data_IF_062302972830
#
_entry.id   IF_062302972830
#
_cell.length_a   1.000
_cell.length_b   1.000
_cell.length_c   1.000
_cell.angle_alpha   90.00
_cell.angle_beta   90.00
_cell.angle_gamma   90.00
#
_symmetry.space_group_name_H-M   'P 1'
#
loop_
_entity.id
_entity.type
_entity.pdbx_description
1 polymer ?
#
# COMPACT_ATOMS: atom_id res chain seq x y z
N UNK A 1 -33.45 11.84 -27.12
CA UNK A 1 -32.69 10.58 -26.19
C UNK A 1 -33.33 9.57 -27.29
N UNK A 2 -34.57 9.31 -27.38
CA UNK A 2 -35.19 8.64 -28.25
C UNK A 2 -34.89 8.27 -29.47
N UNK A 3 -34.95 9.34 -30.49
CA UNK A 3 -34.52 9.77 -32.08
C UNK A 3 -33.16 8.93 -31.93
N UNK A 4 -32.02 9.72 -30.85
CA UNK A 4 -30.88 9.04 -30.65
C UNK A 4 -30.67 7.61 -30.70
N UNK A 5 -30.94 7.20 -29.72
CA UNK A 5 -30.97 5.58 -29.85
C UNK A 5 -31.74 4.56 -30.55
N UNK A 6 -32.49 5.42 -31.42
CA UNK A 6 -33.29 4.41 -32.49
C UNK A 6 -32.35 4.72 -33.95
N UNK A 7 -31.79 5.57 -33.69
CA UNK A 7 -31.17 6.19 -35.08
C UNK A 7 -29.58 5.05 -35.12
N UNK A 8 -29.08 4.60 -33.75
CA UNK A 8 -27.46 4.12 -33.77
C UNK A 8 -27.85 2.96 -33.31
N UNK A 9 -29.12 2.33 -33.12
CA UNK A 9 -29.70 0.90 -32.27
C UNK A 9 -28.72 1.09 -30.71
N UNK A 10 -28.27 2.20 -30.12
CA UNK A 10 -27.92 2.39 -28.95
C UNK A 10 -28.29 1.57 -27.70
N UNK A 11 -27.52 0.65 -27.51
CA UNK A 11 -27.37 -0.85 -26.06
C UNK A 11 -27.34 0.44 -24.59
N UNK A 12 -26.63 1.32 -24.67
CA UNK A 12 -26.01 2.44 -23.57
C UNK A 12 -26.23 3.95 -23.62
N UNK A 13 -27.04 4.73 -23.05
CA UNK A 13 -26.93 5.63 -22.98
C UNK A 13 -26.17 6.48 -21.32
N UNK A 14 -25.28 7.11 -22.00
CA UNK A 14 -25.13 8.34 -20.46
C UNK A 14 -25.30 9.64 -20.62
N UNK A 15 -26.11 10.18 -19.46
CA UNK A 15 -26.67 11.62 -19.53
C UNK A 15 -25.53 12.49 -18.39
N UNK A 16 -24.60 13.65 -19.16
CA UNK A 16 -23.83 14.07 -18.28
C UNK A 16 -23.97 15.38 -18.56
N UNK A 17 -24.78 16.57 -17.34
CA UNK A 17 -25.05 16.33 -16.19
C UNK A 17 -26.41 16.77 -16.25
N UNK A 18 -27.41 15.82 -15.11
CA UNK A 18 -28.68 16.40 -14.97
C UNK A 18 -28.80 17.62 -13.70
N UNK A 19 -27.38 18.22 -13.27
CA UNK A 19 -27.26 19.25 -12.64
C UNK A 19 -27.87 20.68 -13.09
N UNK A 20 -27.50 20.77 -14.73
CA UNK A 20 -28.22 21.82 -15.48
C UNK A 20 -29.09 21.68 -15.33
N UNK A 21 -30.38 20.43 -14.93
CA UNK A 21 -31.82 20.60 -14.99
C UNK A 21 -32.20 21.09 -13.26
N UNK A 22 -31.36 21.17 -12.59
CA UNK A 22 -31.60 21.36 -10.97
C UNK A 22 -32.04 23.06 -10.67
N UNK A 23 -30.91 23.33 -11.52
CA UNK A 23 -30.31 25.11 -11.82
C UNK A 23 -31.70 25.69 -12.41
N UNK A 24 -32.79 25.05 -13.13
CA UNK A 24 -33.69 25.63 -13.77
C UNK A 24 -35.26 25.58 -13.57
N UNK A 25 -35.09 24.50 -12.35
CA UNK A 25 -36.54 24.33 -11.40
C UNK A 25 -36.46 24.84 -9.94
N UNK A 26 -36.91 25.47 -9.54
CA UNK A 26 -37.39 25.96 -7.37
C UNK A 26 -37.47 24.80 -7.17
N UNK A 27 -38.00 24.12 -7.92
CA UNK A 27 -39.28 23.05 -6.65
C UNK A 27 -38.71 21.74 -7.13
N UNK A 28 -38.79 20.93 -5.67
CA UNK A 28 -38.07 19.93 -5.57
C UNK A 28 -39.31 18.73 -6.31
N UNK A 29 -40.15 18.95 -6.31
CA UNK A 29 -41.49 17.67 -6.85
C UNK A 29 -41.64 18.14 -8.27
N UNK A 30 -41.49 18.91 -9.10
CA UNK A 30 -40.99 19.18 -10.33
C UNK A 30 -40.04 18.51 -11.09
N UNK A 31 -38.82 18.49 -10.10
CA UNK A 31 -37.81 18.27 -10.52
C UNK A 31 -37.93 16.26 -10.45
N UNK A 32 -38.62 15.60 -9.63
CA UNK A 32 -38.67 14.26 -9.07
C UNK A 32 -39.70 14.21 -10.53
N UNK A 33 -40.76 14.43 -10.98
CA UNK A 33 -41.87 14.22 -11.97
C UNK A 33 -40.60 14.22 -13.36
N UNK A 34 -39.71 14.90 -13.37
CA UNK A 34 -39.26 15.03 -14.54
C UNK A 34 -38.32 13.61 -14.88
N UNK A 35 -37.75 13.27 -13.42
CA UNK A 35 -36.68 12.33 -13.20
C UNK A 35 -37.30 11.46 -13.83
N UNK A 36 -38.32 10.85 -13.04
CA UNK A 36 -39.12 9.69 -13.36
C UNK A 36 -39.78 9.97 -14.18
N UNK A 37 -39.44 10.66 -15.49
CA UNK A 37 -40.43 10.76 -16.90
C UNK A 37 -39.08 10.20 -17.74
N UNK A 38 -37.61 10.71 -17.18
CA UNK A 38 -36.36 10.35 -18.15
C UNK A 38 -36.47 8.82 -18.00
N UNK A 39 -36.55 8.24 -16.58
CA UNK A 39 -36.70 6.57 -16.17
C UNK A 39 -37.20 5.78 -17.15
N UNK A 40 -38.79 6.70 -17.14
CA UNK A 40 -39.57 6.08 -17.41
C UNK A 40 -39.08 5.60 -19.02
N UNK A 41 -39.27 6.48 -19.49
CA UNK A 41 -38.39 6.41 -21.02
C UNK A 41 -37.40 5.44 -21.36
N UNK A 42 -35.95 5.47 -20.18
CA UNK A 42 -35.06 4.81 -20.83
C UNK A 42 -35.24 3.62 -20.13
N UNK A 43 -36.20 3.46 -19.67
CA UNK A 43 -36.63 1.85 -19.24
C UNK A 43 -37.23 1.04 -20.22
N UNK A 44 -38.67 2.13 -21.05
CA UNK A 44 -39.06 1.70 -22.26
C UNK A 44 -38.03 1.41 -23.70
N UNK A 45 -37.18 2.29 -23.83
CA UNK A 45 -36.03 1.77 -24.71
C UNK A 45 -35.52 0.61 -24.43
N UNK A 46 -35.33 0.25 -23.14
CA UNK A 46 -34.45 -0.88 -23.04
C UNK A 46 -32.46 -0.82 -23.24
N UNK A 47 -32.76 0.21 -23.02
CA UNK A 47 -30.82 0.67 -22.85
C UNK A 47 -30.27 0.58 -21.19
N UNK A 48 -29.27 0.46 -21.37
CA UNK A 48 -28.31 0.68 -19.58
C UNK A 48 -28.16 2.40 -20.30
N UNK A 49 -28.30 3.02 -19.07
CA UNK A 49 -28.61 4.36 -18.68
C UNK A 49 -27.07 4.64 -17.53
N UNK A 50 -26.54 5.66 -17.32
CA UNK A 50 -25.84 5.80 -16.33
C UNK A 50 -25.97 7.32 -16.68
N UNK A 51 -26.53 8.02 -15.52
CA UNK A 51 -26.88 9.78 -14.91
C UNK A 51 -26.01 10.43 -14.29
N UNK A 52 -25.55 11.08 -14.52
CA UNK A 52 -24.45 12.06 -13.40
C UNK A 52 -24.79 13.14 -13.06
N UNK A 53 -24.57 13.30 -11.68
CA UNK A 53 -25.10 14.27 -10.74
C UNK A 53 -24.24 14.94 -9.67
N UNK A 54 -24.07 16.34 -9.60
CA UNK A 54 -22.83 16.99 -8.89
C UNK A 54 -23.53 16.63 -6.88
N UNK A 55 -22.75 16.36 -6.04
CA UNK A 55 -22.95 16.85 -4.71
C UNK A 55 -22.35 17.89 -4.40
N UNK A 56 -23.06 18.64 -3.92
CA UNK A 56 -22.70 20.20 -2.78
C UNK A 56 -23.14 19.38 -1.67
N UNK A 57 -22.58 19.96 -0.50
CA UNK A 57 -21.99 19.52 1.12
C UNK A 57 -22.70 20.92 1.47
N UNK A 58 -23.77 21.78 0.73
CA UNK A 58 -24.48 23.02 1.26
C UNK A 58 -26.07 22.52 1.88
N UNK A 59 -26.51 22.01 2.77
CA UNK A 59 -27.64 21.89 3.33
C UNK A 59 -29.05 22.28 2.49
N UNK A 60 -28.84 22.75 2.24
CA UNK A 60 -29.94 23.55 1.25
C UNK A 60 -30.12 22.93 -0.07
N UNK A 61 -29.37 22.00 -0.65
CA UNK A 61 -29.49 21.28 -1.63
C UNK A 61 -29.66 19.47 -1.46
N UNK A 62 -29.85 19.38 -0.39
CA UNK A 62 -29.74 18.22 0.83
C UNK A 62 -31.42 17.49 -0.37
N UNK A 63 -32.11 18.41 -0.39
CA UNK A 63 -34.10 17.90 -0.89
C UNK A 63 -33.37 17.31 -2.08
N UNK A 64 -32.74 17.34 -2.94
CA UNK A 64 -32.45 17.19 -4.31
C UNK A 64 -32.02 15.83 -4.29
N UNK A 65 -30.68 15.88 -3.35
CA UNK A 65 -30.37 14.34 -3.43
C UNK A 65 -31.00 13.20 -2.89
N UNK A 66 -32.00 13.64 -1.78
CA UNK A 66 -32.89 12.26 -1.54
C UNK A 66 -34.07 12.26 -2.75
N UNK A 67 -34.76 12.89 -3.78
CA UNK A 67 -34.87 12.56 -4.87
C UNK A 67 -34.08 11.48 -5.38
N UNK A 68 -32.75 11.67 -5.75
CA UNK A 68 -31.95 10.86 -6.52
C UNK A 68 -31.90 9.30 -5.95
N UNK A 69 -31.75 9.91 -4.51
CA UNK A 69 -31.27 8.50 -3.97
C UNK A 69 -32.88 7.66 -3.16
N UNK A 70 -33.74 8.33 -3.77
CA UNK A 70 -35.00 7.54 -3.91
C UNK A 70 -35.59 7.16 -5.82
N UNK A 71 -35.24 7.68 -6.64
CA UNK A 71 -35.55 7.44 -7.68
C UNK A 71 -34.72 6.28 -8.47
N UNK A 72 -33.33 6.33 -8.54
CA UNK A 72 -32.75 5.37 -8.97
C UNK A 72 -32.77 4.04 -9.18
N UNK A 73 -32.59 3.21 -9.76
CA UNK A 73 -32.51 1.96 -9.09
C UNK A 73 -31.19 1.36 -8.66
N UNK A 74 -30.18 2.06 -9.01
CA UNK A 74 -28.57 1.75 -8.81
C UNK A 74 -28.22 3.50 -8.18
N UNK A 75 -26.92 3.56 -7.27
CA UNK A 75 -26.70 4.48 -6.89
C UNK A 75 -25.21 4.24 -6.56
N UNK A 76 -24.38 4.91 -7.42
CA UNK A 76 -22.44 4.91 -6.97
C UNK A 76 -22.30 6.47 -6.73
N UNK A 77 -21.78 6.53 -5.63
CA UNK A 77 -21.14 7.97 -4.96
C UNK A 77 -20.00 7.81 -5.36
N UNK A 78 -19.21 9.07 -5.81
CA UNK A 78 -17.77 9.11 -6.25
C UNK A 78 -17.38 10.56 -5.11
N UNK A 79 -16.59 10.41 -4.30
CA UNK A 79 -16.15 11.44 -3.54
C UNK A 79 -14.81 12.18 -3.59
N UNK A 80 -14.18 13.42 -3.31
CA UNK A 80 -13.11 13.61 -3.24
C UNK A 80 -12.78 14.55 -1.94
N UNK A 81 -12.29 13.49 -1.03
CA UNK A 81 -12.39 14.42 0.41
C UNK A 81 -10.69 14.56 0.37
N UNK A 82 -10.49 15.49 1.49
CA UNK A 82 -9.53 16.25 1.64
C UNK A 82 -9.13 15.60 3.04
N UNK A 83 -7.67 15.64 3.45
CA UNK A 83 -6.94 14.89 4.27
C UNK A 83 -5.43 15.59 4.62
N UNK A 84 -5.35 16.29 5.50
CA UNK A 84 -3.64 17.08 5.39
C UNK A 84 -3.50 17.81 3.94
N UNK A 85 -4.12 18.19 3.36
CA UNK A 85 -3.88 19.26 1.85
C UNK A 85 -4.31 18.04 0.57
N UNK A 86 -4.02 16.72 1.12
CA UNK A 86 -4.04 15.68 -0.16
C UNK A 86 -5.75 15.35 -0.12
N UNK A 87 -5.73 15.25 -1.57
CA UNK A 87 -7.46 14.39 -1.28
C UNK A 87 -7.05 13.00 -2.03
N UNK A 88 -8.28 12.32 -1.74
CA UNK A 88 -8.46 11.12 -1.81
C UNK A 88 -9.80 10.79 -2.70
N UNK A 89 -9.38 9.90 -3.56
CA UNK A 89 -11.02 9.91 -4.34
C UNK A 89 -11.53 8.40 -3.87
N UNK A 90 -13.00 8.43 -3.30
CA UNK A 90 -13.50 7.25 -3.64
C UNK A 90 -14.71 6.87 -4.13
N UNK A 91 -15.01 5.23 -4.36
CA UNK A 91 -16.37 5.28 -5.01
C UNK A 91 -16.95 3.94 -4.01
N UNK A 92 -17.83 4.45 -4.01
CA UNK A 92 -19.15 3.49 -3.16
C UNK A 92 -20.04 3.41 -4.25
N UNK A 93 -20.89 1.82 -4.02
CA UNK A 93 -22.19 1.57 -4.52
C UNK A 93 -22.99 1.73 -3.72
N UNK A 94 -24.11 3.03 -3.12
CA UNK A 94 -24.53 2.11 -1.94
C UNK A 94 -26.00 1.51 -1.89
N UNK A 95 -26.48 1.38 -3.78
CA UNK A 95 -27.16 0.66 -3.09
C UNK A 95 -27.36 -0.08 -5.18
N UNK A 96 -27.93 -1.41 -5.21
CA UNK A 96 -27.31 -2.04 -6.84
C UNK A 96 -29.06 -2.41 -6.28
N UNK A 97 -30.38 -2.17 -7.27
CA UNK A 97 -31.43 -3.26 -6.66
C UNK A 97 -31.55 -4.63 -7.77
N UNK A 98 -31.51 -5.75 -6.98
CA UNK A 98 -32.10 -7.05 -7.68
C UNK A 98 -30.63 -7.99 -7.65
N UNK A 99 -29.29 -7.11 -7.07
CA UNK A 99 -28.27 -7.98 -6.96
C UNK A 99 -27.85 -7.55 -5.68
N UNK A 100 -27.01 -8.49 -5.05
CA UNK A 100 -25.36 -8.31 -4.04
C UNK A 100 -24.86 -7.05 -4.62
N UNK A 101 -24.22 -6.40 -3.68
CA UNK A 101 -22.82 -5.35 -4.30
C UNK A 101 -21.82 -5.36 -2.92
N UNK A 102 -20.49 -4.83 -3.62
CA UNK A 102 -20.10 -4.86 -2.65
C UNK A 102 -19.70 -3.62 -1.63
N UNK A 103 -19.74 -3.39 -0.37
CA UNK A 103 -20.08 -2.70 0.54
C UNK A 103 -18.70 -1.84 0.67
N UNK A 104 -19.12 -0.46 1.43
CA UNK A 104 -18.36 0.07 1.54
C UNK A 104 -17.45 1.11 0.73
N UNK A 105 -16.49 1.90 0.98
CA UNK A 105 -15.72 2.89 -0.08
C UNK A 105 -14.53 1.85 -0.44
N UNK A 106 -14.70 2.38 -1.44
CA UNK A 106 -13.05 1.58 -2.46
C UNK A 106 -12.19 3.25 -2.80
N UNK A 107 -10.93 2.61 -2.59
CA UNK A 107 -10.38 4.18 -3.62
C UNK A 107 -10.14 3.99 -5.00
N UNK A 108 -10.01 5.18 -5.50
CA UNK A 108 -9.73 4.99 -6.87
C UNK A 108 -8.69 5.99 -7.49
N UNK A 109 -7.90 5.71 -8.54
CA UNK A 109 -7.68 6.80 -9.41
C UNK A 109 -8.04 6.87 -10.08
N UNK A 110 -7.11 8.11 -10.97
CA UNK A 110 -7.71 8.57 -13.17
C UNK A 110 -6.34 8.29 -13.31
N UNK A 111 -5.90 7.46 -14.47
CA UNK A 111 -4.79 7.55 -15.05
C UNK A 111 -4.84 7.99 -16.81
N UNK A 112 -3.92 8.64 -17.62
CA UNK A 112 -4.13 9.01 -18.45
C UNK A 112 -5.13 8.03 -19.69
N UNK A 113 -4.17 6.89 -19.67
CA UNK A 113 -4.49 6.01 -20.15
C UNK A 113 -5.26 4.97 -19.90
N UNK A 114 -5.40 4.47 -18.76
CA UNK A 114 -7.01 3.40 -18.63
C UNK A 114 -8.10 4.21 -17.51
N UNK A 115 -8.09 5.70 -17.65
CA UNK A 115 -9.31 6.29 -16.92
C UNK A 115 -9.80 5.80 -15.50
N UNK A 116 -10.68 5.45 -15.05
CA UNK A 116 -10.94 5.10 -13.17
C UNK A 116 -10.74 3.97 -13.54
N UNK A 117 -9.64 3.70 -12.55
CA UNK A 117 -8.82 2.45 -11.60
C UNK A 117 -9.63 2.24 -10.11
N UNK A 118 -10.32 1.31 -10.05
CA UNK A 118 -10.99 1.39 -8.26
C UNK A 118 -9.75 0.41 -8.31
N UNK A 119 -9.10 0.82 -6.68
CA UNK A 119 -8.51 -0.43 -5.99
C UNK A 119 -9.39 -0.97 -4.86
N UNK A 120 -9.67 -2.08 -5.61
CA UNK A 120 -10.79 -3.43 -4.90
C UNK A 120 -9.47 -4.36 -4.41
N UNK A 121 -9.89 -4.80 -3.18
CA UNK A 121 -8.88 -5.73 -2.70
C UNK A 121 -9.74 -7.06 -2.42
N UNK A 122 -9.66 -8.05 -3.57
CA UNK A 122 -10.21 -9.36 -2.98
C UNK A 122 -9.44 -9.95 -2.22
N UNK A 123 -10.17 -9.93 -0.71
CA UNK A 123 -9.76 -10.75 -0.19
C UNK A 123 -10.35 -12.39 -0.15
N UNK A 124 -9.30 -13.22 -1.12
CA UNK A 124 -9.49 -14.29 -1.29
C UNK A 124 -9.00 -14.86 0.17
N UNK A 125 -9.96 -15.29 1.18
CA UNK A 125 -9.33 -15.70 2.53
C UNK A 125 -8.70 -17.38 2.04
N UNK A 126 -9.07 -17.64 1.29
CA UNK A 126 -8.71 -18.93 0.97
C UNK A 126 -7.07 -19.62 -0.16
N UNK A 127 -6.27 -18.25 -0.23
CA UNK A 127 -5.23 -18.92 -0.91
C UNK A 127 -4.03 -19.47 -0.14
N UNK A 128 -4.48 -21.00 0.00
CA UNK A 128 -3.42 -22.10 0.70
C UNK A 128 -2.55 -21.98 -0.10
N UNK A 129 -1.42 -22.04 0.08
CA UNK A 129 0.34 -22.09 -0.68
C UNK A 129 0.50 -23.28 0.47
N UNK A 130 0.27 -24.69 -0.05
CA UNK A 130 0.56 -25.34 0.82
C UNK A 130 2.19 -25.54 0.74
N UNK A 131 2.86 -25.78 2.09
CA UNK A 131 3.82 -25.54 2.25
C UNK A 131 5.09 -24.60 1.96
N UNK A 132 5.33 -23.59 2.69
CA UNK A 132 6.13 -22.82 2.10
C UNK A 132 7.42 -22.66 2.23
N UNK A 133 8.35 -22.55 0.82
CA UNK A 133 9.88 -22.99 0.52
C UNK A 133 10.19 -21.97 1.76
N UNK A 134 11.34 -22.08 2.50
CA UNK A 134 12.63 -21.49 3.23
C UNK A 134 13.89 -20.75 2.20
N UNK A 135 13.52 -19.77 2.53
CA UNK A 135 14.72 -18.77 1.73
C UNK A 135 15.60 -17.75 2.69
N UNK A 136 16.96 -18.24 2.08
CA UNK A 136 17.63 -16.73 2.78
C UNK A 136 17.26 -15.82 2.55
N UNK A 137 17.44 -15.01 4.04
CA UNK A 137 17.78 -13.70 4.34
C UNK A 137 18.61 -13.11 2.96
N UNK A 138 19.87 -13.45 2.24
CA UNK A 138 20.82 -12.53 2.16
C UNK A 138 22.28 -12.69 3.10
N UNK A 139 21.59 -12.87 4.12
CA UNK A 139 22.89 -12.46 5.47
C UNK A 139 22.92 -14.23 6.14
N UNK A 140 23.94 -14.66 6.40
CA UNK A 140 24.32 -16.44 6.84
C UNK A 140 23.86 -16.02 8.34
N UNK A 141 24.45 -14.79 9.02
CA UNK A 141 24.12 -14.79 10.54
C UNK A 141 22.77 -14.67 10.93
N UNK A 142 22.09 -13.55 10.17
CA UNK A 142 20.65 -13.82 10.28
C UNK A 142 20.07 -14.71 9.98
N UNK A 143 20.21 -15.51 8.74
CA UNK A 143 19.55 -16.84 8.76
C UNK A 143 19.54 -18.16 9.96
N UNK A 144 21.38 -17.73 10.26
CA UNK A 144 21.28 -18.59 11.90
C UNK A 144 20.63 -17.74 13.23
N UNK A 145 19.87 -16.67 12.95
CA UNK A 145 18.71 -16.40 14.15
C UNK A 145 17.38 -16.78 13.72
N UNK A 146 17.20 -17.35 12.59
CA UNK A 146 15.67 -17.76 12.39
C UNK A 146 15.82 -19.02 11.31
N UNK A 147 16.38 -19.90 11.90
CA UNK A 147 16.39 -21.30 11.58
C UNK A 147 16.36 -21.32 9.93
N UNK A 148 17.50 -21.32 9.28
CA UNK A 148 17.65 -20.93 7.91
C UNK A 148 16.80 -20.08 7.28
N UNK A 149 16.25 -18.84 7.47
CA UNK A 149 15.69 -18.08 6.66
C UNK A 149 14.16 -17.68 6.91
N UNK A 150 13.41 -16.95 5.82
CA UNK A 150 12.09 -16.68 5.75
C UNK A 150 11.43 -17.43 4.96
N UNK A 151 10.27 -17.73 5.31
CA UNK A 151 9.63 -18.30 4.12
C UNK A 151 9.08 -17.51 2.91
N UNK A 152 8.75 -18.22 2.04
CA UNK A 152 8.06 -17.30 0.86
C UNK A 152 7.09 -16.83 0.86
N UNK A 153 6.59 -15.89 0.37
CA UNK A 153 5.30 -15.42 0.08
C UNK A 153 5.14 -14.17 1.52
N UNK A 154 6.05 -14.58 2.25
CA UNK A 154 5.96 -13.82 3.76
C UNK A 154 5.74 -12.01 3.69
N UNK A 155 5.67 -11.49 4.68
CA UNK A 155 6.13 -10.20 4.68
C UNK A 155 7.08 -9.88 6.11
N UNK A 156 7.99 -9.42 6.16
CA UNK A 156 9.03 -8.90 6.83
C UNK A 156 9.25 -7.33 7.26
N UNK A 157 8.78 -7.26 8.38
CA UNK A 157 8.79 -5.36 9.40
C UNK A 157 9.89 -5.84 9.54
N UNK A 158 11.22 -4.40 9.29
CA UNK A 158 12.24 -4.11 9.90
C UNK A 158 12.05 -2.86 10.31
N UNK A 159 11.87 -2.58 12.00
CA UNK A 159 11.67 -1.71 12.11
C UNK A 159 12.41 -1.21 13.08
N UNK A 160 13.11 0.06 13.64
CA UNK A 160 13.55 0.81 14.84
C UNK A 160 13.54 2.59 14.38
N UNK A 161 14.75 2.47 15.16
CA UNK A 161 14.80 4.07 15.26
C UNK A 161 15.56 4.88 13.88
N UNK A 162 15.51 6.37 13.46
CA UNK A 162 16.66 6.39 12.72
C UNK A 162 17.61 6.50 12.44
N UNK A 163 18.77 6.08 11.83
CA UNK A 163 20.40 5.77 12.16
C UNK A 163 20.71 4.61 12.39
N UNK A 164 19.95 3.30 12.95
CA UNK A 164 19.97 2.26 13.02
C UNK A 164 20.39 1.18 12.17
N UNK A 165 19.94 1.51 11.00
CA UNK A 165 20.47 0.99 9.81
C UNK A 165 19.55 -0.48 9.13
N UNK A 166 18.45 0.12 8.99
CA UNK A 166 17.27 -0.07 8.37
C UNK A 166 17.76 0.16 6.95
N UNK A 167 17.78 1.00 6.15
CA UNK A 167 18.36 1.15 4.94
C UNK A 167 19.68 0.01 4.49
N UNK A 168 20.28 -0.10 5.39
CA UNK A 168 21.92 -0.68 4.97
C UNK A 168 21.88 -2.14 5.30
N UNK A 169 20.60 -2.32 6.07
CA UNK A 169 20.23 -3.83 6.23
C UNK A 169 19.43 -4.39 4.83
N UNK A 170 18.58 -3.51 4.75
CA UNK A 170 18.08 -3.96 3.12
C UNK A 170 18.84 -4.45 2.11
N UNK A 171 20.19 -3.22 1.85
CA UNK A 171 21.16 -3.46 1.09
C UNK A 171 21.96 -5.02 1.11
N UNK A 172 22.27 -4.80 2.49
CA UNK A 172 22.79 -6.73 2.16
C UNK A 172 21.93 -7.44 1.85
N UNK A 173 21.05 -7.17 2.58
CA UNK A 173 19.61 -8.71 1.63
C UNK A 173 20.04 -8.97 0.33
N UNK A 174 19.60 -7.45 -0.12
CA UNK A 174 19.86 -6.93 -1.64
C UNK A 174 20.69 -7.80 -2.40
N UNK A 175 21.67 -7.38 -1.86
CA UNK A 175 23.34 -8.08 -2.18
C UNK A 175 23.17 -9.64 -2.29
N UNK A 176 22.55 -10.24 -1.05
CA UNK A 176 23.09 -11.58 -0.53
C UNK A 176 22.04 -12.41 -2.12
N UNK A 177 20.84 -11.66 -2.03
CA UNK A 177 19.76 -11.84 -3.31
C UNK A 177 20.46 -11.79 -4.89
N UNK A 178 20.79 -11.02 -4.90
CA UNK A 178 21.22 -10.83 -6.42
C UNK A 178 22.48 -11.55 -6.69
N UNK A 179 23.65 -11.76 -5.72
CA UNK A 179 24.93 -13.21 -5.41
C UNK A 179 23.77 -14.22 -5.95
N UNK A 180 22.99 -14.43 -5.48
CA UNK A 180 22.08 -15.58 -5.77
C UNK A 180 21.33 -15.90 -7.30
N UNK A 181 21.43 -14.52 -7.90
CA UNK A 181 20.23 -14.82 -8.78
C UNK A 181 18.86 -14.11 -9.16
N UNK A 182 18.77 -13.92 -7.70
CA UNK A 182 17.43 -13.30 -7.32
C UNK A 182 17.38 -11.96 -8.05
N UNK A 183 15.80 -11.81 -8.52
CA UNK A 183 15.52 -10.74 -9.06
C UNK A 183 14.60 -9.57 -7.43
N UNK A 184 15.44 -8.48 -7.64
CA UNK A 184 15.12 -7.40 -6.41
C UNK A 184 14.56 -5.99 -7.37
N UNK A 185 13.43 -6.02 -6.18
CA UNK A 185 12.67 -4.15 -6.47
C UNK A 185 13.48 -3.44 -5.38
N UNK A 186 13.65 -2.53 -4.92
CA UNK A 186 13.62 -1.73 -4.35
C UNK A 186 12.69 -0.19 -4.63
N UNK A 187 11.79 0.00 -3.81
CA UNK A 187 10.88 0.98 -3.40
C UNK A 187 11.43 2.18 -2.11
N UNK A 188 12.19 2.94 -2.72
CA UNK A 188 12.27 3.91 -1.83
C UNK A 188 11.72 4.76 -1.69
N UNK A 189 11.19 5.33 -0.88
CA UNK A 189 10.29 6.48 -0.56
C UNK A 189 10.61 7.94 0.58
N UNK A 190 12.21 7.84 0.68
CA UNK A 190 12.60 8.85 1.76
C UNK A 190 13.64 9.44 0.90
N UNK A 191 14.74 8.80 0.04
CA UNK A 191 15.72 9.14 -0.56
C UNK A 191 15.84 8.83 -1.88
N UNK A 192 16.57 9.97 -2.39
CA UNK A 192 17.27 9.86 -3.51
C UNK A 192 17.63 8.75 -4.40
N UNK A 193 17.43 8.41 -5.82
CA UNK A 193 18.13 7.54 -6.66
C UNK A 193 19.99 7.39 -6.38
N UNK A 194 20.58 8.60 -6.19
CA UNK A 194 22.00 9.08 -6.13
C UNK A 194 22.09 8.78 -4.68
N UNK A 195 21.66 8.85 -3.76
CA UNK A 195 21.72 8.54 -2.11
C UNK A 195 22.02 7.06 -2.35
N UNK A 196 20.81 5.93 -2.86
CA UNK A 196 20.90 5.14 -2.37
C UNK A 196 22.46 4.25 -3.63
N UNK A 197 22.43 4.64 -4.71
CA UNK A 197 23.50 4.28 -5.15
C UNK A 197 25.11 4.17 -4.67
N UNK A 198 24.94 6.10 -4.16
CA UNK A 198 26.05 6.24 -3.38
C UNK A 198 26.10 5.43 -1.84
N UNK A 199 25.21 4.64 -1.53
CA UNK A 199 25.75 3.62 -0.43
C UNK A 199 25.50 2.85 -0.63
N UNK A 200 25.25 1.72 -1.21
CA UNK A 200 25.85 0.80 -1.80
C UNK A 200 27.13 0.25 -2.64
N UNK A 201 27.54 1.87 -3.24
CA UNK A 201 28.77 1.73 -3.65
C UNK A 201 29.81 1.97 -2.64
N UNK A 202 29.30 2.63 -1.90
CA UNK A 202 30.47 2.65 -0.70
C UNK A 202 30.30 1.18 0.14
N UNK A 203 29.78 0.19 -0.09
CA UNK A 203 29.92 -1.54 0.01
C UNK A 203 30.58 -2.10 -1.20
N UNK A 204 30.96 -1.78 -1.89
CA UNK A 204 31.13 -2.10 -3.29
C UNK A 204 29.89 -2.84 -3.57
N UNK A 205 29.13 -3.25 -3.66
CA UNK A 205 27.36 -3.41 -4.55
C UNK A 205 27.19 -2.05 -5.89
N UNK A 206 27.41 -2.66 -6.99
CA UNK A 206 26.84 -2.17 -8.30
C UNK A 206 25.35 -2.21 -8.47
N UNK A 207 24.73 -1.83 -7.99
CA UNK A 207 23.07 -1.72 -7.95
C UNK A 207 23.12 -1.01 -9.65
N UNK A 208 23.66 -0.32 -9.83
CA UNK A 208 23.31 0.45 -11.54
C UNK A 208 23.64 -0.89 -12.72
N UNK A 209 25.07 -1.44 -12.63
CA UNK A 209 25.19 -2.96 -13.44
C UNK A 209 23.90 -3.82 -12.99
N UNK A 210 23.96 -4.56 -11.69
CA UNK A 210 21.92 -5.30 -11.52
C UNK A 210 21.34 -4.68 -12.43
N UNK A 211 21.10 -3.70 -12.24
CA UNK A 211 19.90 -3.05 -13.03
C UNK A 211 19.99 -3.12 -14.89
N UNK A 212 21.36 -2.45 -15.44
CA UNK A 212 21.42 -3.03 -16.68
C UNK A 212 20.97 -4.98 -17.08
N UNK A 213 21.48 -5.61 -15.46
CA UNK A 213 21.75 -6.90 -15.83
C UNK A 213 19.92 -7.42 -16.07
N UNK A 214 19.13 -6.41 -15.65
CA UNK A 214 17.69 -6.59 -15.57
C UNK A 214 17.67 -7.83 -13.76
N UNK A 215 18.48 -7.81 -13.15
CA UNK A 215 18.34 -8.31 -11.59
C UNK A 215 18.11 -7.62 -10.94
N UNK A 216 18.05 -5.97 -10.89
CA UNK A 216 17.87 -5.19 -9.52
C UNK A 216 16.93 -3.75 -10.70
N UNK A 217 15.91 -3.39 -10.04
CA UNK A 217 15.36 -2.48 -9.98
C UNK A 217 15.13 -1.40 -9.05
N UNK A 218 15.23 -0.01 -9.08
CA UNK A 218 15.42 1.15 -8.25
C UNK A 218 14.09 1.91 -8.75
N UNK A 219 12.99 2.43 -7.59
CA UNK A 219 12.18 3.13 -7.81
C UNK A 219 12.15 4.50 -6.76
N UNK A 220 12.62 5.48 -6.38
CA UNK A 220 12.19 6.58 -5.68
C UNK A 220 10.93 7.21 -5.69
N UNK A 221 9.90 7.04 -4.80
CA UNK A 221 8.93 7.70 -5.15
C UNK A 221 8.87 8.48 -3.52
N UNK A 222 8.27 9.75 -3.77
CA UNK A 222 8.00 10.65 -2.72
C UNK A 222 6.41 10.41 -2.71
N UNK A 223 5.92 9.62 -1.64
CA UNK A 223 4.72 10.11 -0.95
C UNK A 223 4.35 11.23 -1.18
N UNK A 224 4.90 12.40 -1.18
CA UNK A 224 4.12 14.23 -0.93
C UNK A 224 3.70 14.28 -2.71
N UNK A 225 5.15 13.64 -3.67
CA UNK A 225 4.34 13.97 -4.79
C UNK A 225 3.20 13.26 -5.83
N UNK A 226 2.76 12.38 -5.56
CA UNK A 226 1.96 11.08 -5.64
C UNK A 226 0.87 10.80 -4.84
N UNK A 227 -0.35 10.53 -4.75
CA UNK A 227 -1.85 10.32 -3.76
C UNK A 227 -1.18 8.31 -3.24
N UNK A 228 -1.44 8.12 -2.23
CA UNK A 228 -1.38 6.68 -1.87
C UNK A 228 -1.77 5.96 -3.30
N UNK A 229 -3.31 6.20 -3.65
CA UNK A 229 -4.02 5.05 -4.58
C UNK A 229 -2.78 4.85 -5.79
N UNK A 230 -2.27 6.42 -6.46
CA UNK A 230 -1.54 6.00 -7.12
C UNK A 230 -0.12 5.02 -6.88
N UNK A 231 0.54 5.37 -6.06
CA UNK A 231 1.62 4.86 -5.62
C UNK A 231 1.29 3.33 -5.33
N UNK A 232 0.45 2.59 -4.78
CA UNK A 232 -0.12 1.58 -4.97
C UNK A 232 -0.37 1.03 -6.42
N UNK A 233 -1.06 1.48 -7.08
CA UNK A 233 -0.95 1.25 -8.48
C UNK A 233 0.80 1.34 -9.27
N UNK A 234 1.96 1.75 -8.88
CA UNK A 234 2.64 1.67 -9.76
C UNK A 234 3.49 1.05 -8.97
N UNK A 235 3.34 0.81 -7.37
CA UNK A 235 4.46 -0.64 -6.77
C UNK A 235 3.53 -1.87 -8.31
N UNK A 236 2.43 -2.09 -8.24
CA UNK A 236 1.40 -3.39 -8.48
C UNK A 236 2.00 -3.27 -9.60
N UNK A 237 2.17 -2.44 -11.25
CA UNK A 237 2.31 -1.89 -12.37
C UNK A 237 3.76 -2.83 -12.36
N UNK A 238 5.08 -2.20 -11.44
CA UNK A 238 6.55 -2.34 -11.80
C UNK A 238 6.72 -3.87 -11.03
N UNK A 239 5.66 -4.30 -10.23
CA UNK A 239 5.99 -5.99 -9.95
C UNK A 239 5.58 -6.81 -11.00
N UNK A 240 3.98 -5.89 -11.91
CA UNK A 240 3.56 -6.94 -12.77
C UNK A 240 5.04 -7.28 -13.78
N UNK A 241 5.41 -5.81 -14.40
CA UNK A 241 6.43 -5.67 -15.47
C UNK A 241 7.62 -6.57 -14.97
N UNK A 242 8.33 -6.53 -14.27
CA UNK A 242 9.67 -7.00 -13.46
C UNK A 242 9.89 -8.28 -12.97
N UNK A 243 8.64 -9.15 -12.46
CA UNK A 243 8.13 -9.97 -11.69
C UNK A 243 9.34 -10.41 -11.21
N UNK A 244 9.64 -9.82 -9.73
CA UNK A 244 10.36 -9.96 -8.96
C UNK A 244 10.37 -11.21 -7.60
N UNK A 245 11.28 -11.70 -7.49
CA UNK A 245 11.64 -12.55 -6.67
C UNK A 245 11.17 -11.85 -4.94
N UNK A 246 12.50 -10.77 -5.05
CA UNK A 246 12.02 -10.25 -3.83
C UNK A 246 11.51 -8.85 -3.77
N UNK A 247 10.72 -8.09 -3.11
CA UNK A 247 10.79 -7.01 -3.05
C UNK A 247 11.02 -6.29 -1.40
N UNK A 248 11.32 -5.03 -1.88
CA UNK A 248 12.14 -4.08 -0.74
C UNK A 248 10.98 -2.86 -0.41
N UNK A 249 11.08 -2.16 0.39
CA UNK A 249 9.89 -1.01 0.39
C UNK A 249 10.61 -0.23 1.72
N UNK A 250 11.14 0.59 1.35
CA UNK A 250 11.91 1.70 2.02
C UNK A 250 11.55 3.20 2.10
N UNK A 251 10.86 3.46 3.65
CA UNK A 251 10.01 3.38 4.44
C UNK A 251 8.87 3.67 4.47
N UNK A 252 7.83 2.70 4.88
CA UNK A 252 6.37 2.70 4.90
C UNK A 252 6.03 3.77 5.54
N UNK A 253 6.77 3.94 6.52
CA UNK A 253 6.71 5.31 7.43
C UNK A 253 6.20 6.78 6.69
N UNK A 254 6.62 7.04 5.47
CA UNK A 254 6.75 8.01 4.78
C UNK A 254 5.11 7.41 4.54
N UNK A 255 4.83 6.73 3.90
CA UNK A 255 2.84 6.66 4.06
C UNK A 255 1.95 7.00 4.92
N UNK A 256 2.45 7.53 6.41
CA UNK A 256 2.05 7.73 7.61
C UNK A 256 1.69 9.84 7.35
N UNK A 257 2.66 9.85 6.69
CA UNK A 257 2.47 11.66 6.47
C UNK A 257 1.20 12.24 5.96
N UNK A 258 1.14 11.02 4.63
CA UNK A 258 0.04 11.58 4.02
C UNK A 258 -1.27 10.50 4.07
N UNK A 259 -1.47 9.81 5.03
CA UNK A 259 -2.86 9.38 4.65
C UNK A 259 -3.32 9.25 6.53
N UNK A 260 -4.49 8.98 6.33
CA UNK A 260 -5.16 8.85 7.69
C UNK A 260 -4.79 7.28 8.38
N UNK A 261 -4.71 6.92 9.75
CA UNK A 261 -4.87 5.76 10.32
C UNK A 261 -5.09 4.69 9.48
N UNK A 262 -6.75 4.90 9.40
CA UNK A 262 -7.25 3.89 8.28
C UNK A 262 -6.75 3.71 7.31
N UNK A 263 -6.88 4.89 6.42
CA UNK A 263 -5.99 4.63 4.83
C UNK A 263 -4.48 3.79 5.02
N UNK A 264 -3.72 4.32 5.85
CA UNK A 264 -2.42 3.50 6.26
C UNK A 264 -2.90 2.21 6.18
N UNK A 265 -3.28 1.90 7.13
CA UNK A 265 -3.62 0.36 7.76
C UNK A 265 -3.88 -0.31 6.30
N UNK A 266 -5.18 -0.08 5.07
CA UNK A 266 -5.56 -0.76 4.55
C UNK A 266 -4.77 -0.41 3.21
N UNK A 267 -3.93 0.25 3.39
CA UNK A 267 -3.01 0.62 1.86
C UNK A 267 -2.07 -0.39 2.36
N UNK A 268 -1.21 -0.62 3.26
CA UNK A 268 -0.56 -1.80 4.18
C UNK A 268 -0.76 -3.31 3.79
N UNK A 269 -2.16 -3.67 4.17
CA UNK A 269 -2.63 -5.07 4.09
C UNK A 269 -3.08 -5.16 2.35
N UNK A 270 -2.84 -4.26 1.63
CA UNK A 270 -3.48 -4.36 0.20
C UNK A 270 -1.67 -4.69 -0.76
N UNK A 271 -0.37 -4.39 0.00
CA UNK A 271 0.52 -4.45 -0.37
C UNK A 271 0.86 -5.75 0.02
N UNK A 272 0.88 -6.23 1.29
CA UNK A 272 1.31 -6.95 1.60
C UNK A 272 0.44 -8.04 1.19
N UNK A 273 -0.82 -8.15 1.03
CA UNK A 273 -1.92 -9.07 0.70
C UNK A 273 -1.45 -9.51 -0.93
N UNK A 274 -1.00 -8.52 -1.75
CA UNK A 274 -0.40 -8.84 -3.18
C UNK A 274 0.76 -9.35 -2.88
N UNK A 275 1.20 -9.37 -2.28
CA UNK A 275 2.76 -9.74 -2.56
C UNK A 275 2.58 -11.15 -1.97
N UNK A 276 1.64 -11.53 -1.16
CA UNK A 276 1.24 -12.87 -0.44
C UNK A 276 1.15 -13.31 -1.80
N UNK A 277 -0.01 -12.93 -2.99
CA UNK A 277 -0.91 -13.70 -3.88
C UNK A 277 -0.30 -14.04 -5.00
N UNK A 278 1.35 -12.74 -5.16
CA UNK A 278 2.44 -13.20 -6.50
C UNK A 278 3.48 -14.04 -5.86
N UNK A 279 3.03 -15.16 -4.43
CA UNK A 279 4.58 -15.80 -4.07
C UNK A 279 5.65 -15.15 -3.70
N UNK A 280 5.78 -13.65 -3.79
CA UNK A 280 6.69 -12.95 -3.60
C UNK A 280 7.18 -12.42 -1.73
N UNK A 281 8.21 -12.41 -1.52
CA UNK A 281 8.64 -12.24 -0.41
C UNK A 281 8.91 -10.24 -0.22
N UNK A 282 8.17 -9.96 0.92
CA UNK A 282 8.05 -8.33 0.97
C UNK A 282 8.94 -8.08 2.13
N UNK A 283 10.12 -7.09 2.35
CA UNK A 283 10.72 -6.47 3.33
C UNK A 283 10.17 -5.10 3.51
N UNK A 284 9.70 -4.67 4.66
CA UNK A 284 9.09 -3.22 4.54
C UNK A 284 9.91 -2.51 6.07
N UNK A 285 10.44 -1.65 5.91
CA UNK A 285 10.99 -0.66 7.01
C UNK A 285 10.01 0.29 7.24
N UNK A 286 10.03 0.29 8.85
CA UNK A 286 9.76 1.83 9.78
C UNK A 286 10.24 2.19 10.64
N UNK A 287 10.30 3.42 10.44
CA UNK A 287 10.89 3.93 11.65
C UNK A 287 10.65 4.51 12.83
N UNK A 288 10.69 4.26 13.98
CA UNK A 288 9.76 4.27 14.68
C UNK A 288 10.31 5.97 15.37
N UNK A 289 9.95 6.84 15.71
CA UNK A 289 10.04 8.10 16.69
C UNK A 289 10.98 8.51 17.66
N UNK A 290 10.86 7.27 18.53
CA UNK A 290 11.24 7.38 19.99
C UNK A 290 12.47 6.73 20.98
N UNK A 291 13.41 7.69 21.12
CA UNK A 291 14.19 7.06 21.91
C UNK A 291 14.15 6.44 22.94
N UNK A 292 13.26 6.34 24.08
CA UNK A 292 12.97 6.33 25.33
C UNK A 292 11.34 5.13 25.22
N UNK A 293 11.35 3.69 25.36
CA UNK A 293 10.30 3.02 25.21
C UNK A 293 9.77 2.28 24.21
N UNK A 294 9.48 1.82 23.38
CA UNK A 294 8.22 1.67 22.23
C UNK A 294 6.58 1.21 22.55
N UNK A 295 6.78 3.04 22.67
CA UNK A 295 5.11 2.75 22.50
C UNK A 295 4.66 2.77 21.35
N UNK A 296 4.21 1.85 21.37
CA UNK A 296 3.31 0.74 19.95
C UNK A 296 2.28 1.37 19.49
N UNK A 297 1.98 2.61 19.79
CA UNK A 297 0.94 3.39 19.62
C UNK A 297 0.48 3.32 18.28
N UNK A 298 1.44 3.60 17.12
CA UNK A 298 0.99 3.50 15.48
C UNK A 298 1.60 2.02 15.30
N UNK A 299 2.89 1.40 15.81
CA UNK A 299 3.17 0.18 15.64
C UNK A 299 2.45 -1.08 15.96
N UNK A 300 1.60 -0.89 16.68
CA UNK A 300 0.61 -2.40 16.64
C UNK A 300 0.12 -2.62 15.76
N UNK A 301 -0.51 -2.04 15.16
CA UNK A 301 -1.04 -2.52 13.86
C UNK A 301 -0.62 -3.08 12.76
N UNK A 302 0.87 -2.57 12.35
CA UNK A 302 1.74 -3.23 11.38
C UNK A 302 2.25 -4.41 11.68
N UNK A 303 2.53 -4.49 13.22
CA UNK A 303 3.31 -5.75 13.48
C UNK A 303 2.25 -6.89 13.84
N UNK A 304 0.84 -6.35 13.95
CA UNK A 304 0.00 -7.56 13.60
C UNK A 304 -0.15 -8.42 12.09
N UNK A 305 -0.06 -7.27 11.20
CA UNK A 305 0.30 -7.75 9.72
C UNK A 305 1.24 -9.03 9.26
N UNK A 306 2.14 -8.45 9.48
CA UNK A 306 3.94 -9.02 9.08
C UNK A 306 3.61 -10.34 9.67
N UNK A 307 4.46 -10.97 9.23
CA UNK A 307 5.24 -12.61 9.28
C UNK A 307 5.82 -13.01 10.47
N UNK A 308 7.19 -11.64 9.85
CA UNK A 308 8.06 -11.66 10.92
C UNK A 308 8.46 -10.56 11.37
N UNK A 309 9.63 -9.79 12.31
CA UNK A 309 9.51 -8.68 12.53
C UNK A 309 11.06 -8.98 13.20
N UNK A 310 11.30 -7.75 12.62
CA UNK A 310 13.13 -7.62 12.98
C UNK A 310 13.65 -5.84 13.42
N UNK A 311 13.44 -6.13 14.82
CA UNK A 311 14.00 -4.74 15.94
C UNK A 311 14.89 -4.55 16.08
N UNK A 312 15.12 -2.92 15.28
CA UNK A 312 16.76 -2.53 15.78
C UNK A 312 16.68 -1.72 16.12
N UNK A 313 17.68 -1.46 17.53
CA UNK A 313 17.85 -0.41 18.46
C UNK A 313 18.87 -0.35 19.10
N UNK A 314 19.47 1.12 19.63
CA UNK A 314 20.85 1.85 19.73
C UNK A 314 20.39 1.13 21.22
N UNK A 315 21.35 0.87 22.25
CA UNK A 315 21.82 0.59 23.17
C UNK A 315 22.87 0.79 23.79
N UNK A 316 22.78 1.45 25.43
CA UNK A 316 23.67 2.13 26.05
C UNK A 316 25.06 1.36 26.66
N UNK A 317 25.85 1.32 26.38
CA UNK A 317 27.36 0.36 26.88
C UNK A 317 28.35 0.70 27.38
N UNK A 318 28.32 1.44 28.26
CA UNK A 318 29.74 1.97 29.26
C UNK A 318 30.16 3.57 28.53
N UNK A 319 29.08 4.23 27.99
CA UNK A 319 28.97 5.04 27.69
C UNK A 319 29.17 5.42 25.93
N UNK A 320 28.61 4.52 25.53
CA UNK A 320 29.06 4.42 24.15
C UNK A 320 27.20 3.89 23.83
N UNK A 321 27.17 4.49 22.61
CA UNK A 321 25.75 3.82 21.87
C UNK A 321 26.27 2.79 20.73
N UNK A 322 25.89 1.22 21.18
CA UNK A 322 26.00 0.44 20.57
C UNK A 322 24.58 0.14 19.89
N UNK A 323 24.93 -1.10 18.70
CA UNK A 323 23.60 -1.15 17.97
C UNK A 323 23.41 -2.86 18.20
N UNK A 324 21.51 -2.73 18.14
CA UNK A 324 21.62 -4.55 18.68
C UNK A 324 20.07 -4.79 17.97
N UNK A 325 19.89 -5.87 17.32
CA UNK A 325 19.28 -6.55 16.18
C UNK A 325 18.31 -7.14 17.29
N UNK A 326 17.12 -7.62 17.15
CA UNK A 326 16.02 -8.68 17.67
C UNK A 326 15.14 -9.23 16.65
N UNK A 327 15.11 -10.59 16.68
CA UNK A 327 13.88 -10.66 16.43
C UNK A 327 12.77 -10.82 16.97
N UNK A 328 11.69 -10.30 17.31
CA UNK A 328 10.40 -9.82 17.81
C UNK A 328 9.44 -11.15 17.61
N UNK A 329 8.79 -11.64 16.24
CA UNK A 329 7.93 -12.14 15.88
C UNK A 329 8.67 -13.01 14.66
N UNK A 330 8.56 -13.94 14.51
CA UNK A 330 8.40 -15.41 13.32
C UNK A 330 7.34 -15.97 13.12
N UNK A 331 6.88 -15.90 12.41
CA UNK A 331 5.73 -17.20 12.27
C UNK A 331 6.36 -18.29 11.85
N UNK A 332 5.40 -19.59 12.30
CA UNK A 332 5.46 -21.01 11.66
C UNK A 332 7.25 -21.23 11.85
N UNK A 333 7.80 -20.43 12.60
CA UNK A 333 9.39 -20.82 12.73
C UNK A 333 9.76 -20.66 14.52
N UNK A 334 10.45 -21.49 14.85
CA UNK A 334 11.47 -21.24 15.93
C UNK A 334 12.40 -19.68 15.66
N UNK A 335 13.44 -18.66 16.33
CA UNK A 335 13.68 -17.91 15.85
C UNK A 335 14.67 -17.09 17.57
N UNK A 336 16.23 -16.78 17.11
CA UNK A 336 16.67 -16.06 18.71
C UNK A 336 15.88 -15.38 19.26
N UNK A 337 15.46 -15.45 20.76
CA UNK A 337 14.75 -14.75 21.46
C UNK A 337 16.29 -13.66 21.96
N UNK A 338 17.24 -13.71 21.92
CA UNK A 338 18.49 -12.26 21.96
C UNK A 338 18.69 -11.30 21.66
N UNK A 339 19.01 -10.27 22.05
CA UNK A 339 19.52 -8.96 21.24
C UNK A 339 20.88 -9.31 21.21
N UNK A 340 20.97 -9.42 19.59
CA UNK A 340 22.13 -9.73 18.49
C UNK A 340 22.89 -7.78 18.57
N UNK A 341 24.28 -7.67 19.19
CA UNK A 341 25.38 -6.92 18.62
C UNK A 341 25.57 -6.83 17.02
N UNK A 342 24.86 -5.87 16.20
CA UNK A 342 25.56 -5.72 15.16
C UNK A 342 26.24 -4.49 14.74
N UNK A 343 27.69 -4.84 14.18
CA UNK A 343 28.18 -3.40 13.75
C UNK A 343 28.31 -3.38 11.98
N UNK A 344 28.54 -2.05 11.62
CA UNK A 344 28.22 -1.34 10.22
C UNK A 344 29.74 -0.65 10.07
N UNK A 345 30.41 -1.66 8.86
CA UNK A 345 31.61 -0.85 8.27
C UNK A 345 31.62 -0.92 6.73
N UNK A 346 32.73 -0.81 6.11
CA UNK A 346 33.01 -0.55 4.64
C UNK A 346 32.63 -2.17 4.09
N UNK A 347 32.17 -2.99 4.73
CA UNK A 347 31.99 -4.02 4.26
C UNK A 347 30.30 -4.76 4.15
N UNK A 348 29.71 -3.79 5.10
CA UNK A 348 28.62 -4.11 5.48
C UNK A 348 27.91 -3.86 6.62
N UNK A 349 27.10 -4.69 7.32
CA UNK A 349 26.38 -5.46 8.36
C UNK A 349 26.80 -6.65 8.84
N UNK A 350 27.38 -6.32 10.09
CA UNK A 350 27.98 -7.43 10.74
C UNK A 350 27.25 -7.87 12.37
N UNK A 351 26.67 -9.32 12.13
CA UNK A 351 26.17 -10.02 13.43
C UNK A 351 26.74 -10.25 14.11
N UNK A 352 27.67 -9.71 15.35
CA UNK A 352 28.16 -10.47 16.30
C UNK A 352 27.37 -11.24 17.13
N UNK A 353 27.82 -11.12 18.77
CA UNK A 353 27.34 -11.54 19.87
C UNK A 353 26.30 -11.35 20.60
N UNK A 354 25.55 -11.90 21.02
CA UNK A 354 23.73 -11.47 22.05
C UNK A 354 25.28 -10.69 23.10
N UNK A 355 24.35 -9.28 23.18
CA UNK A 355 24.11 -8.19 24.33
C UNK A 355 23.97 -8.98 25.67
N UNK A 356 25.02 -9.12 26.49
CA UNK A 356 24.45 -9.29 27.75
C UNK A 356 24.47 -8.59 28.80
N UNK A 357 23.53 -8.76 29.85
CA UNK A 357 22.97 -7.84 30.60
C UNK A 357 23.60 -6.67 31.50
N UNK A 358 22.94 -5.36 31.22
CA UNK A 358 23.32 -4.64 32.41
C UNK A 358 21.86 -3.39 32.15
N UNK A 359 21.60 -3.20 30.96
CA UNK A 359 20.65 -2.50 30.77
C UNK A 359 19.06 -2.66 30.55
N UNK A 360 17.83 -2.03 31.16
CA UNK A 360 16.64 -2.67 30.84
C UNK A 360 16.18 -2.79 29.50
N UNK A 361 16.07 -3.99 29.27
CA UNK A 361 15.72 -4.34 27.98
C UNK A 361 14.25 -3.63 26.82
N UNK A 362 13.44 -3.29 28.06
CA UNK A 362 12.32 -2.09 28.12
C UNK A 362 12.78 -0.79 28.57
N UNK A 363 13.55 -0.24 28.99
CA UNK A 363 13.91 0.70 30.01
C UNK A 363 14.19 1.82 28.97
#
# INVERSE_FOLDING_TARGET
>A
IQAAVEKIGAKRVVLDSLAALFTQFPDASLIRKEILRIKSCLNTLSVTSIITSERYEDHALNSHYDIMDFVSDNLIILKNTSFNEYRRRTIEILKYRGTSHKKGQYSFTIRDNRGIVIISFEREPNVYHHERQRISSGLEDLDGLIDGGFFQGSSILISGQTGTGKTLLLLSMIEGALNRGEKCILFNFEESRDQILKKAHNWNIDLEQKEQEGLFRLLCLYPESTGIEDLIVEIKTAIQTFSPDRVFIDSISALERITSEITYRESLINVILYLREMNIIGFLTSTTPTFASPSFGSGIHISTLSDAIILLRYFEQEGKLIRGMAIMKLRDSDHSKSFMEYQIDGTGIHILKPIEQNAGIFS
#
